data_IF_011571128878
#
_entry.id   IF_011571128878
#
_cell.length_a   1.000
_cell.length_b   1.000
_cell.length_c   1.000
_cell.angle_alpha   90.00
_cell.angle_beta   90.00
_cell.angle_gamma   90.00
#
_symmetry.space_group_name_H-M   'P 1'
#
loop_
_entity.id
_entity.type
_entity.pdbx_description
1 polymer ?
#
# COMPACT_ATOMS: atom_id res chain seq x y z
N UNK A 1 -0.89 -7.25 -5.50
CA UNK A 1 -1.74 -6.18 -4.43
C UNK A 1 -0.52 -5.74 -3.64
N UNK A 2 -0.54 -4.57 -2.84
CA UNK A 2 0.20 -3.58 -2.24
C UNK A 2 0.71 -4.30 -1.38
N UNK A 3 0.08 -4.71 -0.44
CA UNK A 3 0.21 -5.46 0.21
C UNK A 3 0.50 -6.81 0.32
N UNK A 4 1.00 -7.58 -0.85
CA UNK A 4 1.84 -8.78 -1.50
C UNK A 4 3.14 -8.19 -1.69
N UNK A 5 3.37 -6.90 -2.11
CA UNK A 5 4.67 -6.46 -2.25
C UNK A 5 5.37 -5.96 -0.71
N UNK A 6 4.69 -5.13 0.00
CA UNK A 6 5.22 -5.26 1.55
C UNK A 6 4.98 -6.11 2.37
N UNK A 7 3.87 -7.03 2.54
CA UNK A 7 3.73 -7.65 3.85
C UNK A 7 5.08 -8.91 4.04
N UNK A 8 4.90 -9.63 2.57
CA UNK A 8 5.97 -10.84 2.67
C UNK A 8 7.53 -9.96 2.88
N UNK A 9 8.43 -11.24 3.28
CA UNK A 9 10.34 -11.41 3.79
C UNK A 9 10.78 -11.19 2.55
N UNK A 10 9.91 -12.14 1.12
CA UNK A 10 10.30 -12.16 0.07
C UNK A 10 9.94 -11.98 -1.38
N UNK A 11 9.98 -11.25 -1.84
CA UNK A 11 9.15 -11.39 -3.58
C UNK A 11 10.21 -11.49 -4.34
N UNK A 12 9.31 -12.18 -5.54
CA UNK A 12 10.72 -12.57 -6.37
C UNK A 12 9.63 -11.71 -7.64
N UNK A 13 10.16 -11.52 -8.75
CA UNK A 13 9.45 -10.74 -9.86
C UNK A 13 9.56 -11.61 -11.30
N UNK A 14 8.39 -12.45 -11.94
CA UNK A 14 8.41 -13.02 -13.21
C UNK A 14 7.55 -12.54 -14.23
N UNK A 15 8.64 -12.57 -15.49
CA UNK A 15 7.58 -12.19 -16.65
C UNK A 15 5.93 -13.01 -16.48
N UNK A 16 5.34 -12.48 -17.78
CA UNK A 16 4.02 -13.36 -18.19
C UNK A 16 4.79 -15.04 -18.39
N UNK A 17 5.73 -14.99 -18.92
CA UNK A 17 6.72 -16.06 -19.72
C UNK A 17 6.95 -17.05 -18.55
N UNK A 18 7.21 -16.45 -17.08
CA UNK A 18 7.52 -16.92 -16.19
C UNK A 18 9.30 -16.75 -15.77
N UNK A 19 9.45 -16.04 -16.77
CA UNK A 19 11.37 -15.49 -17.13
C UNK A 19 11.29 -14.73 -15.72
N UNK A 20 12.48 -15.05 -15.06
CA UNK A 20 12.90 -14.37 -13.79
C UNK A 20 13.31 -13.25 -14.36
N UNK A 21 12.93 -11.82 -13.16
CA UNK A 21 13.25 -10.46 -13.72
C UNK A 21 13.87 -9.54 -12.82
N UNK A 22 13.90 -10.34 -11.03
CA UNK A 22 14.99 -9.80 -10.29
C UNK A 22 13.99 -9.97 -8.78
N UNK A 23 14.44 -10.03 -7.70
CA UNK A 23 14.05 -9.47 -6.38
C UNK A 23 13.34 -8.50 -6.06
N UNK A 24 12.73 -8.49 -5.37
CA UNK A 24 12.18 -6.76 -4.71
C UNK A 24 13.51 -5.84 -3.87
N UNK A 25 14.38 -6.48 -4.03
CA UNK A 25 16.00 -5.75 -3.15
C UNK A 25 16.67 -5.56 -4.83
N UNK A 26 16.48 -6.19 -5.27
CA UNK A 26 16.99 -5.80 -6.77
C UNK A 26 16.34 -4.65 -7.21
N UNK A 27 15.15 -4.39 -7.32
CA UNK A 27 13.96 -3.48 -8.18
C UNK A 27 13.86 -2.65 -7.03
N UNK A 28 14.52 -2.22 -6.14
CA UNK A 28 13.73 -1.35 -5.00
C UNK A 28 14.02 -0.06 -5.42
N UNK A 29 14.84 0.56 -6.17
CA UNK A 29 15.09 1.63 -7.11
C UNK A 29 13.89 1.58 -8.04
N UNK A 30 13.59 1.27 -8.85
CA UNK A 30 12.77 0.99 -10.08
C UNK A 30 11.20 0.86 -9.06
N UNK A 31 10.87 -0.03 -8.05
CA UNK A 31 9.79 0.30 -7.39
C UNK A 31 9.53 1.43 -6.60
N UNK A 32 10.54 2.40 -6.12
CA UNK A 32 10.22 3.28 -5.57
C UNK A 32 9.80 4.35 -6.39
N UNK A 33 10.36 4.27 -7.28
CA UNK A 33 9.58 5.72 -8.78
C UNK A 33 8.38 5.30 -9.19
N UNK A 34 8.14 3.98 -9.60
CA UNK A 34 6.65 3.53 -9.80
C UNK A 34 5.86 3.62 -8.97
N UNK A 35 6.20 3.42 -7.57
CA UNK A 35 5.18 2.77 -6.77
C UNK A 35 5.31 4.32 -5.80
N UNK A 36 6.33 4.95 -5.17
CA UNK A 36 6.65 5.34 -4.30
C UNK A 36 6.82 5.66 -3.14
N UNK A 37 7.00 4.24 -3.07
CA UNK A 37 7.49 3.23 -1.59
C UNK A 37 8.64 3.71 -1.56
N UNK A 38 9.25 3.84 -0.22
CA UNK A 38 10.71 4.37 0.02
C UNK A 38 10.97 3.14 0.13
N UNK A 39 12.51 2.83 -0.47
CA UNK A 39 13.12 1.79 -0.46
C UNK A 39 13.89 1.38 0.77
N UNK A 40 13.89 1.87 1.81
CA UNK A 40 13.70 1.47 3.29
C UNK A 40 12.74 0.75 3.07
N UNK A 41 11.73 0.94 3.01
CA UNK A 41 9.80 0.16 3.43
C UNK A 41 9.97 -0.89 2.46
N UNK A 42 11.17 -1.09 1.30
CA UNK A 42 10.86 -2.55 0.41
C UNK A 42 12.26 -3.26 0.68
N UNK A 43 12.82 -2.52 1.57
CA UNK A 43 14.45 -3.55 2.02
C UNK A 43 13.46 -4.68 3.56
N UNK A 44 13.09 -3.90 3.99
CA UNK A 44 12.73 -4.04 5.54
C UNK A 44 12.04 -5.47 5.10
N UNK A 45 12.42 -6.50 6.00
CA UNK A 45 12.03 -7.83 6.92
C UNK A 45 11.34 -7.99 8.11
N UNK A 46 10.79 -8.97 8.25
CA UNK A 46 10.19 -8.90 9.51
C UNK A 46 9.17 -7.94 10.37
N UNK A 47 8.83 -8.56 11.72
CA UNK A 47 7.91 -7.69 12.40
C UNK A 47 7.74 -5.96 12.71
N UNK A 48 8.94 -5.73 12.01
CA UNK A 48 9.40 -4.28 11.79
C UNK A 48 8.76 -3.03 11.33
N UNK A 49 8.22 -3.55 10.45
CA UNK A 49 7.57 -2.90 9.52
C UNK A 49 6.42 -2.27 9.91
N UNK A 50 5.63 -2.34 10.69
CA UNK A 50 4.83 -2.09 11.76
C UNK A 50 4.95 -0.64 12.07
N UNK A 51 6.41 -0.83 12.89
CA UNK A 51 6.68 0.56 13.75
C UNK A 51 7.19 1.32 12.40
N UNK A 52 7.81 0.74 11.45
CA UNK A 52 8.24 1.71 10.72
C UNK A 52 7.16 2.21 9.65
N UNK A 53 6.03 1.61 9.26
CA UNK A 53 5.15 2.51 8.20
C UNK A 53 4.37 3.76 9.16
N UNK A 54 4.88 3.11 10.61
CA UNK A 54 4.07 4.48 11.52
C UNK A 54 4.68 5.93 11.39
N UNK A 55 6.07 5.85 10.74
CA UNK A 55 6.96 7.12 11.17
C UNK A 55 6.59 7.41 9.68
N UNK A 56 5.61 7.35 8.84
CA UNK A 56 5.27 8.13 7.40
C UNK A 56 3.90 8.40 7.86
N UNK A 57 3.86 9.52 7.37
CA UNK A 57 2.88 10.69 7.23
C UNK A 57 1.25 9.93 6.82
N UNK A 58 0.39 10.17 7.01
CA UNK A 58 -1.09 9.40 6.19
C UNK A 58 -0.45 9.58 4.83
N UNK A 59 -0.77 10.83 4.76
CA UNK A 59 -0.17 11.48 2.95
C UNK A 59 0.79 10.55 2.03
N UNK A 60 1.92 10.18 2.85
CA UNK A 60 2.85 9.76 2.13
C UNK A 60 2.65 7.78 1.88
N UNK A 61 1.76 7.50 2.80
CA UNK A 61 1.29 5.95 2.62
C UNK A 61 -0.12 6.21 1.78
N UNK A 62 -0.49 7.33 1.92
CA UNK A 62 -2.24 6.92 0.82
C UNK A 62 -1.39 7.36 -0.99
N UNK A 63 -0.38 7.87 -0.92
CA UNK A 63 0.36 8.53 -2.59
C UNK A 63 1.11 7.09 -2.44
N UNK A 64 1.30 5.85 -1.81
CA UNK A 64 1.83 4.44 -2.31
C UNK A 64 0.53 3.52 -3.41
N UNK A 65 -0.64 4.56 -3.08
CA UNK A 65 -1.98 3.91 -4.17
C UNK A 65 -2.04 4.43 -5.43
N UNK A 66 -1.79 6.15 -5.38
CA UNK A 66 -2.08 6.96 -6.03
C UNK A 66 -1.78 6.80 -7.58
N UNK A 67 -0.72 6.04 -8.33
CA UNK A 67 -0.19 5.62 -9.35
C UNK A 67 -0.87 3.94 -10.34
N UNK A 68 -1.86 3.57 -8.63
CA UNK A 68 -2.12 2.12 -9.01
C UNK A 68 -3.29 1.91 -9.79
N UNK A 69 -3.30 0.99 -10.42
CA UNK A 69 -4.63 0.70 -11.73
C UNK A 69 -5.06 -0.42 -10.96
N UNK A 70 -6.07 -0.42 -10.32
CA UNK A 70 -6.94 -2.18 -9.88
C UNK A 70 -8.01 -2.29 -10.62
N UNK A 71 -8.54 -3.83 -10.84
CA UNK A 71 -9.44 -4.71 -11.88
C UNK A 71 -10.96 -4.15 -11.01
N UNK A 72 -10.75 -4.41 -10.19
CA UNK A 72 -12.14 -3.40 -8.98
C UNK A 72 -11.63 -2.08 -8.62
N UNK A 73 -12.96 -1.25 -8.92
CA UNK A 73 -12.10 0.11 -8.18
C UNK A 73 -11.91 0.19 -7.04
N UNK A 74 -12.87 -0.32 -5.84
CA UNK A 74 -12.50 -0.70 -4.82
C UNK A 74 -11.17 -1.51 -4.08
N UNK A 75 -10.64 -1.94 -4.69
CA UNK A 75 -9.31 -2.43 -4.57
C UNK A 75 -8.43 -1.68 -4.37
N UNK A 76 -8.53 -0.66 -4.92
CA UNK A 76 -7.56 0.04 -4.29
C UNK A 76 -7.58 0.78 -3.34
N UNK A 77 -8.82 1.14 -2.68
CA UNK A 77 -8.57 1.61 -0.86
C UNK A 77 -8.40 0.04 -0.27
N UNK A 78 -8.82 -0.99 -0.32
CA UNK A 78 -8.36 -2.13 0.36
C UNK A 78 -6.82 -2.80 0.23
N UNK A 79 -6.17 -2.33 -0.89
CA UNK A 79 -4.89 -2.36 -0.94
C UNK A 79 -4.31 -1.49 0.38
N UNK A 80 -5.04 -0.38 1.04
CA UNK A 80 -4.16 0.15 1.64
C UNK A 80 -4.44 -0.15 3.15
N UNK A 81 -5.84 -1.24 3.28
CA UNK A 81 -6.01 -1.59 4.99
C UNK A 81 -4.54 -2.18 5.78
N UNK A 82 -4.12 -3.22 5.06
CA UNK A 82 -3.18 -3.83 5.97
C UNK A 82 -1.91 -2.30 5.93
N UNK A 83 -1.62 -1.52 5.64
CA UNK A 83 -0.92 -0.29 6.05
C UNK A 83 -1.11 0.55 7.26
N UNK A 84 -2.60 0.63 6.95
CA UNK A 84 -3.06 1.43 7.89
C UNK A 84 -3.47 0.93 9.29
N UNK A 85 -3.46 -0.75 9.67
CA UNK A 85 -4.26 -1.32 10.19
C UNK A 85 -5.88 -1.32 10.85
N UNK A 86 -6.18 -0.88 9.23
CA UNK A 86 -8.35 -0.72 9.99
C UNK A 86 -8.79 -2.01 9.31
N UNK A 87 -9.80 -2.16 10.41
CA UNK A 87 -10.13 -3.56 9.81
C UNK A 87 -11.82 -2.76 9.51
N UNK A 88 -12.23 -3.02 8.43
CA UNK A 88 -13.64 -2.97 7.72
C UNK A 88 -14.51 -3.94 6.73
N UNK A 89 -15.38 -3.67 6.63
CA UNK A 89 -16.08 -4.99 5.55
C UNK A 89 -16.07 -4.43 4.13
N UNK A 90 -15.05 -5.48 3.61
CA UNK A 90 -15.39 -5.71 2.16
C UNK A 90 -16.54 -5.71 1.53
N UNK A 91 -16.67 -4.61 0.90
CA UNK A 91 -18.09 -4.47 0.66
C UNK A 91 -18.12 -4.34 -1.08
N UNK A 92 -17.82 -4.98 -2.24
CA UNK A 92 -18.01 -4.43 -3.43
C UNK A 92 -19.26 -4.17 -4.19
N UNK A 93 -19.60 -3.53 -5.26
CA UNK A 93 -20.30 -3.31 -5.75
C UNK A 93 -21.29 -1.84 -5.44
N UNK A 94 -20.20 -1.12 -4.61
CA UNK A 94 -20.17 0.24 -4.00
C UNK A 94 -19.43 1.09 -4.67
N UNK A 95 -18.08 1.06 -5.62
CA UNK A 95 -17.71 1.66 -6.30
C UNK A 95 -16.05 2.51 -5.28
N UNK A 96 -15.02 2.51 -5.89
CA UNK A 96 -13.86 3.39 -5.50
C UNK A 96 -14.67 4.55 -4.58
N UNK A 97 -15.36 5.17 -5.16
CA UNK A 97 -15.30 6.96 -3.96
C UNK A 97 -16.03 6.33 -2.56
N UNK A 98 -17.18 5.08 -2.30
CA UNK A 98 -17.51 4.96 -0.99
C UNK A 98 -16.49 3.38 -0.42
N UNK A 99 -15.32 3.17 -1.28
CA UNK A 99 -14.52 2.28 -0.34
C UNK A 99 -13.57 3.26 0.02
N UNK A 100 -12.85 4.21 -0.28
CA UNK A 100 -12.01 5.18 0.00
C UNK A 100 -12.83 6.03 1.45
N UNK A 101 -14.01 6.63 0.83
CA UNK A 101 -14.79 7.40 2.27
C UNK A 101 -14.60 6.78 3.54
N UNK A 102 -15.16 5.42 3.35
CA UNK A 102 -14.83 4.49 4.62
C UNK A 102 -13.62 4.03 5.09
N UNK A 103 -12.26 4.16 3.81
CA UNK A 103 -11.03 4.40 4.98
C UNK A 103 -10.66 4.83 5.29
N UNK A 104 -11.28 6.39 4.73
CA UNK A 104 -10.48 7.63 5.54
C UNK A 104 -11.31 7.93 6.79
N UNK A 105 -12.69 7.35 7.16
CA UNK A 105 -13.33 7.65 7.82
C UNK A 105 -12.75 6.20 9.51
N UNK A 106 -12.59 5.46 8.92
CA UNK A 106 -11.60 4.04 10.06
C UNK A 106 -10.38 5.10 10.05
N UNK A 107 -9.05 5.90 9.30
CA UNK A 107 -8.07 6.33 9.37
C UNK A 107 -8.30 7.81 10.49
N UNK A 108 -9.44 8.43 9.96
CA UNK A 108 -10.13 9.48 11.14
C UNK A 108 -10.22 9.20 12.02
N UNK A 109 -11.02 7.93 12.85
CA UNK A 109 -11.22 7.27 13.97
C UNK A 109 -9.63 7.15 14.63
N UNK A 110 -8.56 6.29 14.16
CA UNK A 110 -7.71 6.09 14.57
C UNK A 110 -6.58 7.26 14.98
N UNK A 111 -6.78 8.04 14.37
CA UNK A 111 -5.59 9.23 14.08
C UNK A 111 -6.12 10.45 14.26
N UNK A 112 -5.42 10.95 14.39
CA UNK A 112 -5.14 12.85 14.28
C UNK A 112 -4.50 13.61 13.55
N UNK A 113 -3.59 12.88 12.21
CA UNK A 113 -2.51 13.22 11.76
C UNK A 113 -3.95 14.12 10.66
N UNK A 114 -3.52 15.09 10.49
CA UNK A 114 -4.15 15.83 9.21
C UNK A 114 -3.65 16.07 7.79
N UNK A 115 -2.44 15.39 7.89
CA UNK A 115 -2.26 15.49 6.20
C UNK A 115 -2.85 14.07 5.02
N UNK A 116 -3.62 13.49 5.59
CA UNK A 116 -5.15 13.03 4.93
C UNK A 116 -5.42 13.94 4.08
N UNK A 117 -5.54 15.19 4.70
CA UNK A 117 -6.29 16.47 3.58
C UNK A 117 -5.16 17.04 2.33
N UNK A 118 -4.33 16.28 2.13
CA UNK A 118 -3.07 16.66 1.61
C UNK A 118 -2.06 15.83 0.70
N UNK A 119 -2.66 14.88 0.09
CA UNK A 119 -2.09 13.40 -0.25
C UNK A 119 -2.45 13.54 -2.19
#
# INVERSE_FOLDING_TARGET
TLQGLIAPDYVDFHTKEWKYCGSRDQLAGSLHEVTNIDCRVLALRSSRQRQMLSQFSIATRMSWASKRVTSRPEDIAYCLFGIFDVNMPLLYGDGAQKAFARLQEEILRCSVDRSILAW
#
